data_IF_834388822225
#
_entry.id   IF_834388822225
#
_cell.length_a   1.000
_cell.length_b   1.000
_cell.length_c   1.000
_cell.angle_alpha   90.00
_cell.angle_beta   90.00
_cell.angle_gamma   90.00
#
_symmetry.space_group_name_H-M   'P 1'
#
loop_
_entity.id
_entity.type
_entity.pdbx_description
1 polymer ?
#
# COMPACT_ATOMS: atom_id res chain seq x y z
N UNK A 1 4.42 7.50 15.40
CA UNK A 1 3.39 7.34 13.99
C UNK A 1 2.24 8.34 14.55
N UNK A 2 1.72 8.33 13.29
CA UNK A 2 0.37 9.54 13.24
C UNK A 2 -1.08 8.89 14.50
N UNK A 3 -1.46 9.77 14.70
CA UNK A 3 -2.66 8.94 15.63
C UNK A 3 -3.46 9.86 14.63
N UNK A 4 -4.61 8.96 14.70
CA UNK A 4 -6.43 9.39 14.15
C UNK A 4 -7.27 9.66 15.15
N UNK A 5 -8.23 10.76 15.37
CA UNK A 5 -9.53 10.75 15.97
C UNK A 5 -10.63 9.96 16.11
N UNK A 6 -11.09 9.49 14.16
CA UNK A 6 -11.90 8.72 14.03
C UNK A 6 -11.28 8.49 12.70
N UNK A 7 -12.60 7.32 12.13
CA UNK A 7 -12.61 7.15 10.74
C UNK A 7 -12.53 8.15 9.60
N UNK A 8 -13.39 8.92 9.45
CA UNK A 8 -13.04 10.23 8.91
C UNK A 8 -12.09 10.97 8.63
N UNK A 9 -11.01 11.31 9.80
CA UNK A 9 -9.95 11.65 10.00
C UNK A 9 -8.75 10.69 8.78
N UNK A 10 -9.00 9.59 9.23
CA UNK A 10 -8.64 8.27 8.32
C UNK A 10 -8.17 8.83 6.87
N UNK A 11 -9.79 8.24 6.85
CA UNK A 11 -10.01 8.23 5.54
C UNK A 11 -9.69 9.58 4.67
N UNK A 12 -9.76 10.67 5.11
CA UNK A 12 -9.61 12.41 4.56
C UNK A 12 -8.04 12.07 4.00
N UNK A 13 -6.88 11.65 4.86
CA UNK A 13 -5.80 11.20 5.27
C UNK A 13 -5.38 10.58 4.23
N UNK A 14 -5.86 9.44 3.91
CA UNK A 14 -5.35 8.59 2.76
C UNK A 14 -5.95 9.34 1.43
N UNK A 15 -7.46 10.00 1.29
CA UNK A 15 -7.76 10.35 0.18
C UNK A 15 -6.12 11.13 0.15
N UNK A 16 -6.02 12.67 0.82
CA UNK A 16 -5.16 13.70 0.47
C UNK A 16 -4.11 13.11 -0.29
N UNK A 17 -3.22 12.16 0.33
CA UNK A 17 -1.95 11.25 0.26
C UNK A 17 -1.98 10.68 -0.67
N UNK A 18 -2.86 9.85 -1.20
CA UNK A 18 -3.33 9.09 -2.58
C UNK A 18 -3.47 10.04 -3.74
N UNK A 19 -3.87 11.16 -3.80
CA UNK A 19 -4.22 12.49 -4.46
C UNK A 19 -3.51 12.52 -5.01
N UNK A 20 -2.33 13.42 -4.10
CA UNK A 20 -1.14 13.96 -4.58
C UNK A 20 -0.13 12.66 -5.42
N UNK A 21 -0.13 11.47 -4.76
CA UNK A 21 0.64 10.95 -5.47
C UNK A 21 0.36 10.36 -6.73
N UNK A 22 -1.07 9.60 -7.24
CA UNK A 22 -1.79 9.52 -8.41
C UNK A 22 -1.45 10.43 -9.51
N UNK A 23 -1.92 11.44 -9.26
CA UNK A 23 -1.48 12.51 -9.69
C UNK A 23 -0.03 12.71 -11.13
N UNK A 24 0.86 12.54 -10.26
CA UNK A 24 2.15 12.47 -10.22
C UNK A 24 2.62 11.61 -11.51
N UNK A 25 1.75 11.00 -12.31
CA UNK A 25 1.77 9.56 -13.20
C UNK A 25 1.01 10.02 -14.61
N UNK A 26 0.42 11.25 -14.25
CA UNK A 26 -0.51 11.47 -15.56
C UNK A 26 -0.22 12.28 -16.43
N UNK A 27 1.11 12.61 -16.47
CA UNK A 27 1.96 13.38 -17.57
C UNK A 27 3.87 11.98 -17.89
N UNK A 28 3.26 10.85 -17.45
CA UNK A 28 4.34 9.97 -17.58
C UNK A 28 3.45 9.23 -19.10
N UNK A 29 4.52 9.39 -19.59
CA UNK A 29 4.19 8.89 -20.80
C UNK A 29 4.42 6.94 -20.89
N UNK A 30 3.29 6.39 -21.35
CA UNK A 30 3.76 4.72 -21.24
C UNK A 30 4.69 4.06 -22.21
N UNK A 31 5.67 4.46 -22.62
CA UNK A 31 6.68 4.30 -23.75
C UNK A 31 7.88 4.26 -22.50
N UNK A 32 7.48 5.49 -20.92
CA UNK A 32 8.83 5.14 -20.32
C UNK A 32 8.25 4.65 -19.11
N UNK A 33 7.43 4.05 -18.63
CA UNK A 33 7.10 3.42 -17.25
C UNK A 33 7.86 2.17 -16.67
N UNK A 34 9.13 1.72 -17.86
CA UNK A 34 10.23 1.05 -17.29
C UNK A 34 11.53 1.75 -17.61
N UNK A 35 11.24 2.94 -17.61
CA UNK A 35 13.16 3.54 -17.95
C UNK A 35 13.54 3.87 -16.51
N UNK A 36 14.67 3.22 -16.51
CA UNK A 36 15.65 2.93 -15.50
C UNK A 36 16.57 4.19 -15.18
N UNK A 37 16.24 4.90 -14.43
CA UNK A 37 17.78 5.82 -14.01
C UNK A 37 18.33 5.89 -12.61
N UNK A 38 19.94 6.10 -12.55
CA UNK A 38 20.19 5.36 -11.33
C UNK A 38 20.22 5.78 -9.99
N UNK A 39 19.50 6.96 -10.49
CA UNK A 39 19.38 8.24 -8.93
C UNK A 39 17.95 7.47 -8.16
N UNK A 40 17.13 6.77 -8.79
CA UNK A 40 15.98 6.93 -8.25
C UNK A 40 16.06 4.66 -8.58
N UNK A 41 15.39 4.37 -7.21
CA UNK A 41 15.97 2.62 -6.83
C UNK A 41 14.39 2.06 -7.77
N UNK A 42 13.70 2.81 -8.10
CA UNK A 42 12.37 2.48 -8.90
C UNK A 42 12.08 2.84 -10.17
N UNK A 43 11.00 2.05 -11.38
CA UNK A 43 11.17 2.83 -12.86
C UNK A 43 9.26 3.20 -12.01
N UNK A 44 8.77 4.00 -12.92
CA UNK A 44 7.31 4.27 -12.96
C UNK A 44 6.67 2.80 -12.77
N UNK A 45 6.37 1.87 -13.16
CA UNK A 45 5.88 0.64 -13.19
C UNK A 45 6.16 -0.23 -12.17
N UNK A 46 7.33 0.16 -11.42
CA UNK A 46 7.62 -0.76 -9.93
C UNK A 46 7.28 -0.14 -8.82
N UNK A 47 7.49 1.64 -8.91
CA UNK A 47 6.94 2.23 -7.99
C UNK A 47 5.15 2.47 -7.76
N UNK A 48 4.31 2.09 -9.05
CA UNK A 48 3.13 1.36 -8.56
C UNK A 48 2.60 0.31 -8.11
N UNK A 49 3.73 -0.63 -8.94
CA UNK A 49 3.39 -2.35 -8.17
C UNK A 49 3.67 -2.23 -7.05
N UNK A 50 4.53 -1.57 -6.43
CA UNK A 50 5.00 -1.54 -4.76
C UNK A 50 3.55 -1.27 -4.31
N UNK A 51 2.76 -0.33 -4.50
CA UNK A 51 1.63 0.27 -3.75
C UNK A 51 0.48 -0.82 -3.97
N UNK A 52 0.13 -1.12 -5.47
CA UNK A 52 -0.68 -2.49 -5.42
C UNK A 52 -0.46 -3.40 -4.70
N UNK A 53 0.90 -3.97 -4.59
CA UNK A 53 1.57 -5.02 -3.75
C UNK A 53 0.82 -4.90 -2.34
N UNK A 54 1.08 -4.07 -1.10
CA UNK A 54 0.99 -4.03 -0.22
C UNK A 54 -0.71 -3.72 -0.07
N UNK A 55 -1.41 -2.59 -0.70
CA UNK A 55 -2.73 -2.35 -0.49
C UNK A 55 -3.93 -4.01 -0.84
N UNK A 56 -3.14 -4.54 -1.61
CA UNK A 56 -3.39 -5.36 -2.65
C UNK A 56 -3.48 -7.03 -1.25
N UNK A 57 -2.49 -7.00 0.21
CA UNK A 57 -1.95 -7.99 1.40
C UNK A 57 -2.68 -7.27 1.86
N UNK A 58 -3.11 -6.34 2.50
CA UNK A 58 -4.22 -5.82 3.77
C UNK A 58 -5.58 -6.00 3.56
N UNK A 59 -5.45 -5.56 2.09
CA UNK A 59 -7.28 -6.17 1.97
C UNK A 59 -7.18 -7.84 2.52
N UNK A 60 -6.31 -8.78 2.11
CA UNK A 60 -6.49 -9.97 2.06
C UNK A 60 -6.21 -10.73 3.26
N UNK A 61 -5.47 -9.70 4.27
CA UNK A 61 -5.35 -10.33 5.44
C UNK A 61 -6.35 -10.27 5.99
N UNK A 62 -7.51 -9.00 5.84
CA UNK A 62 -8.67 -8.67 6.87
C UNK A 62 -9.29 -9.33 6.27
N UNK A 63 -9.75 -9.90 5.13
CA UNK A 63 -10.84 -10.84 4.39
C UNK A 63 -10.45 -12.05 4.62
N UNK A 64 -9.03 -12.68 4.90
CA UNK A 64 -9.41 -13.96 5.02
C UNK A 64 -9.33 -14.37 6.35
N UNK A 65 -8.88 -13.17 7.53
CA UNK A 65 -9.30 -13.22 8.78
C UNK A 65 -11.00 -13.56 9.12
N UNK A 66 -11.96 -12.60 8.55
CA UNK A 66 -13.20 -12.72 8.74
C UNK A 66 -13.88 -14.16 8.43
N UNK A 67 -13.17 -14.63 7.03
CA UNK A 67 -13.80 -15.82 6.80
C UNK A 67 -13.14 -16.78 7.54
N UNK A 68 -12.72 -16.60 8.58
CA UNK A 68 -11.94 -18.16 9.86
C UNK A 68 -10.47 -18.82 8.88
N UNK A 69 -10.03 -17.88 7.57
CA UNK A 69 -8.92 -18.72 7.33
C UNK A 69 -8.00 -18.06 8.14
N UNK A 70 -6.36 -19.00 8.29
CA UNK A 70 -5.47 -18.56 9.12
C UNK A 70 -4.58 -17.18 8.28
N UNK A 71 -4.49 -15.88 8.80
CA UNK A 71 -3.58 -15.06 7.67
C UNK A 71 -1.90 -15.46 7.76
N UNK A 72 -1.37 -15.65 6.85
CA UNK A 72 0.09 -15.42 6.91
C UNK A 72 0.56 -14.20 6.50
N UNK A 73 1.15 -13.41 7.39
CA UNK A 73 1.66 -12.00 7.20
C UNK A 73 3.54 -12.05 7.32
N UNK A 74 4.08 -11.21 5.96
CA UNK A 74 3.64 -10.27 4.89
C UNK A 74 2.62 -11.12 3.98
N UNK A 75 2.94 -11.97 3.55
CA UNK A 75 1.98 -13.06 2.77
C UNK A 75 2.43 -14.44 3.17
N UNK A 76 1.44 -15.28 2.39
CA UNK A 76 1.38 -16.98 2.49
C UNK A 76 2.93 -17.76 1.83
N UNK A 77 3.31 -16.53 0.78
CA UNK A 77 4.78 -17.11 0.63
C UNK A 77 6.02 -16.81 0.95
N UNK A 78 6.40 -15.40 1.90
CA UNK A 78 6.86 -14.91 2.39
C UNK A 78 7.19 -14.28 3.48
N UNK A 79 8.39 -14.28 4.39
CA UNK A 79 8.38 -13.79 5.75
C UNK A 79 8.31 -12.32 6.11
N UNK A 80 8.60 -12.00 6.94
CA UNK A 80 9.22 -10.30 7.28
C UNK A 80 10.44 -10.04 7.04
N UNK A 81 11.18 -11.53 7.22
CA UNK A 81 13.04 -11.16 6.93
C UNK A 81 12.93 -11.76 5.53
N UNK A 82 11.82 -11.84 4.24
CA UNK A 82 12.43 -11.59 2.98
C UNK A 82 11.36 -10.62 2.13
N UNK A 83 11.63 -9.35 2.98
CA UNK A 83 11.18 -8.55 2.14
C UNK A 83 11.29 -8.03 0.65
N UNK A 84 13.08 -7.92 0.83
CA UNK A 84 13.35 -7.62 -0.95
C UNK A 84 12.36 -8.87 -2.00
N UNK A 85 12.48 -10.08 -1.59
CA UNK A 85 11.76 -11.47 -2.70
C UNK A 85 10.53 -10.76 -2.31
N UNK A 86 9.67 -10.70 -1.43
CA UNK A 86 8.48 -9.92 -1.71
C UNK A 86 7.87 -8.46 -2.76
N UNK A 87 8.84 -7.75 -2.55
CA UNK A 87 9.36 -6.20 -3.52
C UNK A 87 9.58 -7.20 -4.85
N UNK A 88 10.44 -8.25 -5.23
CA UNK A 88 10.62 -8.83 -6.33
C UNK A 88 9.54 -9.50 -7.28
N UNK A 89 8.72 -10.06 -5.99
CA UNK A 89 7.32 -10.31 -6.53
C UNK A 89 6.48 -9.35 -6.82
N UNK A 90 6.18 -8.39 -6.31
CA UNK A 90 5.10 -7.34 -6.56
C UNK A 90 5.32 -6.86 -7.73
N UNK A 91 7.00 -6.53 -8.41
CA UNK A 91 7.65 -6.03 -9.60
C UNK A 91 7.56 -7.45 -10.48
N UNK A 92 7.30 -8.48 -10.24
CA UNK A 92 7.21 -10.31 -11.40
C UNK A 92 5.92 -9.61 -11.75
N UNK A 93 4.76 -9.50 -10.78
CA UNK A 93 3.60 -10.25 -11.24
C UNK A 93 2.95 -8.87 -11.23
N UNK A 94 2.99 -7.42 -11.39
CA UNK A 94 2.21 -6.06 -11.49
C UNK A 94 3.08 -5.00 -12.70
N UNK A 95 4.47 -5.20 -12.70
CA UNK A 95 4.90 -4.19 -13.03
C UNK A 95 5.07 -4.29 -14.46
N UNK A 96 4.61 -5.19 -15.54
CA UNK A 96 4.42 -5.52 -16.98
C UNK A 96 3.14 -4.97 -17.68
N UNK A 97 1.71 -4.44 -15.94
CA UNK A 97 0.86 -4.03 -16.79
C UNK A 97 1.71 -2.59 -17.14
N UNK A 98 0.22 -1.84 -17.78
CA UNK A 98 0.29 -0.68 -18.50
C UNK A 98 1.04 0.33 -16.76
N UNK A 99 0.69 1.45 -16.61
CA UNK A 99 0.79 2.50 -15.92
C UNK A 99 -0.94 3.16 -15.74
N UNK A 100 -1.73 2.68 -16.68
CA UNK A 100 -2.79 3.12 -16.26
C UNK A 100 -3.66 2.15 -15.63
N UNK A 101 -3.01 0.87 -16.28
CA UNK A 101 -3.91 -0.38 -15.70
C UNK A 101 -3.48 -0.74 -14.56
N UNK A 102 -2.36 -0.21 -13.52
CA UNK A 102 -1.47 -0.14 -12.31
C UNK A 102 -2.72 1.17 -11.62
N UNK A 103 -2.85 2.07 -12.38
CA UNK A 103 -3.38 3.33 -11.18
C UNK A 103 -4.61 2.81 -11.52
N UNK A 104 -5.56 1.89 -12.09
CA UNK A 104 -6.70 1.57 -12.08
C UNK A 104 -7.14 0.36 -10.79
N UNK A 105 -6.07 -0.23 -10.88
CA UNK A 105 -5.74 -1.32 -9.78
C UNK A 105 -5.67 -0.42 -8.32
N UNK A 106 -4.70 0.32 -8.51
CA UNK A 106 -4.62 0.84 -7.22
C UNK A 106 -5.51 1.62 -6.77
N UNK A 107 -6.67 2.15 -7.54
CA UNK A 107 -7.63 3.14 -7.04
C UNK A 107 -8.85 2.01 -6.72
N UNK A 108 -8.55 1.09 -7.32
CA UNK A 108 -9.78 -0.08 -6.54
C UNK A 108 -9.81 -0.83 -5.39
N UNK A 109 -8.19 -0.86 -5.18
CA UNK A 109 -7.58 -1.15 -3.72
C UNK A 109 -7.96 -0.21 -2.51
N UNK A 110 -7.58 0.87 -3.32
CA UNK A 110 -8.29 2.09 -2.16
C UNK A 110 -9.44 2.43 -2.07
N UNK A 111 -10.45 2.59 -2.97
CA UNK A 111 -11.91 2.33 -2.61
C UNK A 111 -12.52 0.61 -1.99
N UNK A 112 -11.38 -0.28 -2.02
CA UNK A 112 -12.02 -1.03 -1.06
C UNK A 112 -11.33 -1.28 0.39
N UNK A 113 -10.05 -0.23 0.37
CA UNK A 113 -9.85 0.18 1.89
C UNK A 113 -10.87 0.89 2.39
N UNK A 114 -11.19 2.17 1.68
CA UNK A 114 -12.92 2.84 2.30
C UNK A 114 -13.38 1.76 2.82
N UNK A 115 -13.59 0.91 2.43
CA UNK A 115 -15.10 -0.01 2.60
C UNK A 115 -14.37 -1.07 3.50
N UNK A 116 -13.89 -1.08 3.84
CA UNK A 116 -12.87 -2.27 4.77
C UNK A 116 -13.06 -0.99 6.03
N UNK A 117 -12.88 0.08 6.14
CA UNK A 117 -12.83 1.01 6.99
C UNK A 117 -14.08 1.49 7.90
N UNK A 118 -15.20 1.50 6.79
CA UNK A 118 -16.58 1.81 7.23
C UNK A 118 -16.96 0.64 7.59
N UNK A 119 -16.55 -0.90 7.41
CA UNK A 119 -17.18 -2.24 7.84
C UNK A 119 -16.65 -2.43 9.15
N UNK A 120 -15.42 -1.91 9.53
CA UNK A 120 -14.65 -2.00 10.64
C UNK A 120 -15.92 -1.04 11.96
N UNK A 121 -15.51 -1.62 13.16
CA UNK A 121 -16.12 -0.38 14.35
C UNK A 121 -14.92 0.40 14.75
N UNK A 122 -15.47 1.52 15.43
CA UNK A 122 -14.04 2.68 15.76
C UNK A 122 -13.15 1.89 17.27
N UNK A 123 -13.58 0.42 17.66
CA UNK A 123 -12.90 -0.25 18.20
C UNK A 123 -12.38 -0.98 17.49
N UNK A 124 -12.30 -2.02 16.91
CA UNK A 124 -12.03 -2.57 15.60
C UNK A 124 -10.51 -2.10 15.01
N UNK A 125 -10.94 -0.75 14.83
CA UNK A 125 -9.51 0.15 14.19
C UNK A 125 -8.71 0.53 14.84
N UNK A 126 -8.83 0.83 16.22
CA UNK A 126 -8.39 2.07 17.13
C UNK A 126 -7.64 1.49 18.56
N UNK A 127 -8.70 0.57 19.33
CA UNK A 127 -8.19 -0.52 19.75
C UNK A 127 -6.98 -1.77 19.47
N UNK A 128 -6.28 -2.02 20.22
CA UNK A 128 -4.83 -3.24 20.29
C UNK A 128 -5.71 -4.90 20.00
N UNK A 129 -5.08 -5.42 19.86
CA UNK A 129 -5.80 -6.97 20.18
C UNK A 129 -6.81 -6.98 19.45
N UNK A 130 -7.76 -6.42 18.28
CA UNK A 130 -8.79 -6.62 17.45
C UNK A 130 -8.83 -7.76 16.29
N UNK A 131 -7.84 -7.95 15.93
CA UNK A 131 -7.33 -8.45 14.97
C UNK A 131 -6.32 -9.58 15.21
N UNK A 132 -6.22 -11.07 15.08
CA UNK A 132 -4.87 -11.60 15.07
C UNK A 132 -4.09 -11.80 13.86
N UNK A 133 -4.42 -11.27 13.12
CA UNK A 133 -3.31 -10.75 12.07
C UNK A 133 -2.42 -9.56 12.06
N UNK A 134 -3.02 -8.48 12.57
CA UNK A 134 -2.02 -7.34 13.16
C UNK A 134 -1.54 -7.48 14.27
N UNK A 135 -1.77 -8.66 15.50
CA UNK A 135 -0.85 -8.86 16.21
C UNK A 135 0.06 -9.99 15.94
N UNK A 136 0.04 -10.91 15.10
CA UNK A 136 0.99 -12.15 14.79
C UNK A 136 2.15 -10.76 13.63
N UNK A 137 1.62 -10.06 13.34
CA UNK A 137 2.46 -9.23 12.36
C UNK A 137 3.50 -8.60 12.57
N UNK A 138 3.42 -8.13 14.37
CA UNK A 138 4.66 -8.17 14.86
C UNK A 138 5.45 -8.79 15.88
N UNK A 139 6.62 -8.22 16.27
CA UNK A 139 6.96 -9.35 17.63
C UNK A 139 6.68 -8.87 18.54
N UNK A 140 7.27 -7.96 19.33
CA UNK A 140 6.98 -7.47 20.63
C UNK A 140 6.25 -5.93 20.65
N UNK A 141 6.18 -5.32 19.57
CA UNK A 141 5.27 -4.00 19.13
C UNK A 141 3.66 -4.56 19.40
N UNK A 142 3.06 -4.18 19.89
CA UNK A 142 1.32 -3.85 20.17
C UNK A 142 0.55 -3.03 18.61
N UNK A 143 0.20 -3.59 17.82
CA UNK A 143 -0.24 -2.19 16.63
C UNK A 143 -1.29 -2.29 16.39
N UNK A 144 -2.73 -1.52 16.57
CA UNK A 144 -3.88 -1.28 15.64
C UNK A 144 -4.06 -1.57 14.90
N UNK A 145 -5.29 -1.98 13.95
CA UNK A 145 -5.56 -2.02 12.75
C UNK A 145 -5.17 -0.85 12.32
N UNK A 146 -5.74 0.21 12.08
CA UNK A 146 -5.02 1.86 11.98
C UNK A 146 -3.51 2.09 11.55
N UNK A 147 -2.65 1.28 12.45
CA UNK A 147 -1.19 1.30 12.12
C UNK A 147 -1.11 0.72 11.08
N UNK A 148 -1.17 -0.05 10.42
CA UNK A 148 -1.37 -0.62 8.98
C UNK A 148 -1.81 -0.16 8.07
N UNK A 149 -3.06 0.40 7.95
CA UNK A 149 -3.86 1.40 7.22
C UNK A 149 -2.74 2.40 6.79
N UNK A 150 -2.16 3.16 8.32
CA UNK A 150 -1.38 4.00 7.96
C UNK A 150 -0.35 4.08 6.95
N UNK A 151 0.73 2.91 6.89
CA UNK A 151 1.93 2.30 6.88
C UNK A 151 1.59 1.63 5.36
N UNK A 152 0.19 1.48 4.70
CA UNK A 152 0.11 0.89 3.34
C UNK A 152 -0.40 1.57 2.90
N UNK A 153 -1.53 2.46 3.32
CA UNK A 153 -2.24 3.49 2.31
C UNK A 153 -1.89 4.95 2.75
N UNK A 154 -1.28 5.42 3.63
CA UNK A 154 -1.01 6.98 3.64
C UNK A 154 0.40 7.17 3.60
N UNK A 155 1.77 6.62 4.28
CA UNK A 155 2.83 6.83 4.29
C UNK A 155 3.73 6.89 2.93
N UNK A 156 3.42 5.42 3.15
CA UNK A 156 4.00 5.77 1.18
C UNK A 156 3.82 6.26 0.32
N UNK A 157 2.37 6.71 -0.02
CA UNK A 157 2.34 7.75 -0.83
C UNK A 157 3.00 9.12 -1.26
N UNK A 158 3.68 9.70 0.17
CA UNK A 158 4.30 10.50 0.46
C UNK A 158 5.81 10.43 0.16
N UNK A 159 6.22 8.91 0.72
CA UNK A 159 8.10 8.27 0.11
C UNK A 159 8.01 8.46 -1.00
N UNK A 160 7.04 7.40 -1.90
CA UNK A 160 7.34 7.25 -3.51
C UNK A 160 6.97 8.57 -4.18
N UNK A 161 6.17 9.21 -3.65
CA UNK A 161 5.65 10.68 -4.36
C UNK A 161 7.23 11.09 -4.36
N UNK A 162 7.76 11.33 -3.57
CA UNK A 162 9.08 12.28 -3.56
C UNK A 162 10.19 10.94 -4.44
N UNK A 163 10.04 9.94 -4.78
CA UNK A 163 10.78 9.37 -5.91
C UNK A 163 10.15 8.99 -7.10
N UNK A 164 8.81 9.26 -7.12
CA UNK A 164 8.72 9.72 -8.61
C UNK A 164 9.27 11.09 -9.40
N UNK A 165 8.69 12.19 -8.41
CA UNK A 165 9.12 13.44 -8.67
C UNK A 165 10.13 13.65 -9.30
N UNK A 166 11.57 12.60 -8.19
CA UNK A 166 12.92 13.11 -8.46
C UNK A 166 13.23 12.27 -9.76
N UNK A 167 12.37 10.97 -9.89
CA UNK A 167 12.72 10.45 -11.58
C UNK A 167 11.66 11.10 -12.85
N UNK A 168 11.20 12.03 -12.51
CA UNK A 168 10.40 12.80 -13.69
C UNK A 168 11.15 13.78 -13.80
N UNK A 169 12.15 14.37 -12.86
CA UNK A 169 12.78 16.10 -13.03
C UNK A 169 14.09 15.39 -13.90
N UNK A 170 14.45 13.96 -13.91
CA UNK A 170 15.74 13.54 -14.79
C UNK A 170 15.26 12.97 -16.02
N UNK A 171 14.03 12.28 -15.76
CA UNK A 171 13.57 11.34 -17.35
C UNK A 171 12.87 12.43 -18.55
N UNK A 172 11.99 13.46 -18.07
CA UNK A 172 11.25 14.30 -18.43
C UNK A 172 11.94 15.45 -19.04
#
# INVERSE_FOLDING_TARGET
MRTYVNKDELKNEINKSFAKYISEFNDIPESLKDERIDEVDRTPAENLAYQVGWTALILKWEADERKGIQVKTPSDNFKWNQLGELYQWFTDTYAHLSLQELKDMLNENINSIYAMIDSLSEEELFKPHMRKWADEATKTAVWEVYKFIHVNAVAPFGTFRTKIRKWKKIAL
#
